data_IF_965324945244
#
_entry.id   IF_965324945244
#
_cell.length_a   1.000
_cell.length_b   1.000
_cell.length_c   1.000
_cell.angle_alpha   90.00
_cell.angle_beta   90.00
_cell.angle_gamma   90.00
#
_symmetry.space_group_name_H-M   'P 1'
#
loop_
_entity.id
_entity.type
_entity.pdbx_description
1 polymer ?
#
# COMPACT_ATOMS: atom_id res chain seq x y z
N UNK A 1 -18.79 -25.62 11.25
CA UNK A 1 -17.22 -25.24 10.86
C UNK A 1 -16.87 -25.99 9.54
N UNK A 2 -16.65 -25.66 8.72
CA UNK A 2 -16.39 -26.26 7.22
C UNK A 2 -15.03 -25.35 7.18
N UNK A 3 -13.74 -25.83 7.09
CA UNK A 3 -12.54 -25.70 6.94
C UNK A 3 -12.35 -25.62 5.58
N UNK A 4 -11.89 -24.45 4.68
CA UNK A 4 -11.30 -24.17 3.16
C UNK A 4 -9.99 -24.91 2.99
N UNK A 5 -9.54 -25.49 2.70
CA UNK A 5 -8.47 -26.14 2.44
C UNK A 5 -7.97 -25.44 0.98
N UNK A 6 -7.17 -24.84 0.93
CA UNK A 6 -6.04 -24.12 0.27
C UNK A 6 -5.53 -25.84 -0.69
N UNK A 7 -5.94 -26.07 -1.95
CA UNK A 7 -5.14 -26.58 -2.76
C UNK A 7 -4.46 -26.24 -3.75
N UNK A 8 -3.19 -26.77 -3.99
CA UNK A 8 -2.15 -26.27 -4.71
C UNK A 8 -2.56 -26.05 -6.05
N UNK A 9 -2.05 -25.78 -6.89
CA UNK A 9 -1.56 -25.18 -8.51
C UNK A 9 -1.41 -26.26 -9.29
N UNK A 10 -2.26 -26.80 -10.23
CA UNK A 10 -2.01 -27.98 -11.31
C UNK A 10 -1.73 -27.17 -12.32
N UNK A 11 -0.36 -27.67 -13.11
CA UNK A 11 0.76 -26.99 -14.07
C UNK A 11 -0.26 -26.72 -15.14
N UNK A 12 -2.01 -26.28 -15.74
CA UNK A 12 -2.42 -26.27 -16.30
C UNK A 12 -3.86 -25.34 -16.02
N UNK A 13 -3.05 -24.09 -15.41
CA UNK A 13 -3.81 -22.69 -15.79
C UNK A 13 -5.67 -22.35 -14.78
N UNK A 14 -6.21 -24.01 -14.17
CA UNK A 14 -6.66 -23.95 -13.57
C UNK A 14 -6.99 -23.33 -12.06
N UNK A 15 -8.14 -22.40 -11.54
CA UNK A 15 -8.32 -22.48 -9.90
C UNK A 15 -9.42 -23.38 -9.88
N UNK A 16 -9.24 -23.71 -9.11
CA UNK A 16 -10.49 -24.50 -8.01
C UNK A 16 -11.07 -23.30 -7.24
N UNK A 17 -12.56 -23.22 -7.26
CA UNK A 17 -13.23 -22.14 -6.88
C UNK A 17 -14.16 -22.92 -6.09
N UNK A 18 -14.64 -22.70 -5.00
CA UNK A 18 -15.70 -23.51 -3.66
C UNK A 18 -16.64 -22.33 -3.74
N UNK A 19 -17.86 -22.64 -4.73
CA UNK A 19 -18.80 -21.59 -4.31
C UNK A 19 -19.80 -22.62 -3.91
N UNK A 20 -21.00 -22.07 -2.48
CA UNK A 20 -22.36 -22.51 -2.27
C UNK A 20 -22.23 -24.42 -2.40
N UNK A 21 -20.72 -24.65 -1.80
CA UNK A 21 -20.85 -26.83 -1.81
C UNK A 21 -20.62 -27.24 -3.33
N UNK A 22 -20.44 -26.64 -3.93
CA UNK A 22 -20.11 -27.10 -5.39
C UNK A 22 -18.67 -26.85 -5.93
N UNK A 23 -18.08 -28.27 -6.32
CA UNK A 23 -16.49 -27.42 -6.38
C UNK A 23 -16.64 -27.36 -7.96
N UNK A 24 -16.27 -26.56 -8.86
CA UNK A 24 -16.12 -25.91 -9.92
C UNK A 24 -14.64 -25.54 -10.22
N UNK A 25 -14.29 -26.74 -11.52
CA UNK A 25 -13.33 -25.95 -12.43
C UNK A 25 -13.57 -24.67 -13.62
N UNK A 26 -12.90 -23.52 -12.76
CA UNK A 26 -13.32 -22.19 -13.71
C UNK A 26 -11.81 -21.82 -14.66
N UNK A 27 -11.70 -21.85 -15.69
CA UNK A 27 -10.70 -21.41 -16.50
C UNK A 27 -10.20 -19.57 -15.81
N UNK A 28 -8.96 -19.14 -15.44
CA UNK A 28 -8.84 -18.15 -15.18
C UNK A 28 -9.63 -16.80 -15.72
N UNK A 29 -9.34 -17.20 -17.35
CA UNK A 29 -10.21 -16.53 -18.20
C UNK A 29 -12.00 -16.29 -17.97
N UNK A 30 -12.36 -17.30 -17.17
CA UNK A 30 -13.76 -17.00 -16.87
C UNK A 30 -14.38 -15.90 -16.06
N UNK A 31 -13.18 -15.98 -14.92
CA UNK A 31 -13.72 -14.68 -13.41
C UNK A 31 -13.33 -13.46 -14.00
N UNK A 32 -12.64 -13.66 -14.81
CA UNK A 32 -11.79 -12.00 -15.20
C UNK A 32 -12.23 -11.37 -16.68
N UNK A 33 -12.97 -10.71 -16.89
CA UNK A 33 -13.43 -10.37 -18.54
C UNK A 33 -12.27 -10.11 -19.21
N UNK A 34 -12.54 -10.53 -20.48
CA UNK A 34 -11.37 -10.10 -21.40
C UNK A 34 -10.98 -9.17 -21.82
N UNK A 35 -9.66 -8.94 -20.82
CA UNK A 35 -8.70 -7.70 -20.51
C UNK A 35 -7.86 -7.95 -21.62
N UNK A 36 -7.56 -7.01 -22.18
CA UNK A 36 -6.82 -6.96 -23.27
C UNK A 36 -5.41 -7.72 -23.14
N UNK A 37 -4.96 -8.91 -24.03
CA UNK A 37 -4.11 -9.23 -23.94
C UNK A 37 -2.41 -9.48 -24.00
N UNK A 38 -1.87 -8.27 -23.44
CA UNK A 38 -0.52 -8.30 -23.42
C UNK A 38 0.26 -7.83 -22.13
N UNK A 39 -0.32 -7.31 -20.72
CA UNK A 39 0.28 -7.48 -19.53
C UNK A 39 0.62 -8.84 -18.68
N UNK A 40 1.95 -8.23 -18.08
CA UNK A 40 2.59 -9.33 -17.01
C UNK A 40 1.24 -9.74 -15.72
N UNK A 41 1.45 -10.73 -15.06
CA UNK A 41 0.72 -10.63 -13.78
C UNK A 41 1.74 -10.61 -12.49
N UNK A 42 1.82 -10.10 -11.27
CA UNK A 42 2.60 -9.97 -10.40
C UNK A 42 1.65 -10.56 -9.30
N UNK A 43 2.77 -11.71 -8.72
CA UNK A 43 1.54 -12.70 -7.98
C UNK A 43 2.96 -12.30 -6.12
N UNK A 44 2.01 -12.36 -5.48
CA UNK A 44 2.39 -12.27 -3.60
C UNK A 44 3.74 -13.55 -3.45
N UNK A 45 4.27 -13.18 -2.99
CA UNK A 45 5.37 -14.27 -2.11
C UNK A 45 4.72 -15.35 -1.34
N UNK A 46 5.26 -16.37 -1.51
CA UNK A 46 4.24 -17.14 -1.05
C UNK A 46 4.11 -17.29 0.59
N UNK A 47 5.47 -16.77 1.26
CA UNK A 47 5.46 -16.48 2.49
C UNK A 47 4.72 -15.38 3.38
N UNK A 48 3.78 -14.39 2.31
CA UNK A 48 3.56 -13.42 2.76
C UNK A 48 1.83 -14.38 3.12
N UNK A 49 1.65 -15.27 2.17
CA UNK A 49 0.32 -15.76 2.40
C UNK A 49 0.20 -17.32 3.60
N UNK A 50 1.29 -17.47 4.25
CA UNK A 50 1.86 -18.55 5.10
C UNK A 50 2.19 -17.93 6.34
N UNK A 51 2.55 -16.47 6.90
CA UNK A 51 3.08 -16.06 7.90
C UNK A 51 2.28 -14.95 8.25
N UNK A 52 2.40 -14.21 9.59
CA UNK A 52 2.13 -13.40 9.73
C UNK A 52 2.59 -12.04 9.15
N UNK A 53 1.85 -11.27 8.39
CA UNK A 53 1.91 -10.17 7.46
C UNK A 53 2.45 -9.13 7.75
N UNK A 54 3.50 -8.67 8.71
CA UNK A 54 4.07 -7.04 9.22
C UNK A 54 3.80 -5.94 8.29
N UNK A 55 3.27 -4.72 8.88
CA UNK A 55 2.91 -3.76 8.06
C UNK A 55 3.48 -2.65 8.95
N UNK A 56 4.12 -1.78 8.46
CA UNK A 56 4.37 -0.51 9.25
C UNK A 56 3.77 0.60 8.32
N UNK A 57 2.62 1.30 8.75
CA UNK A 57 1.76 2.97 8.61
C UNK A 57 2.58 3.96 9.00
N UNK A 58 3.25 4.65 7.95
CA UNK A 58 3.89 5.60 8.24
C UNK A 58 3.32 6.76 7.90
N UNK A 59 3.05 7.79 8.73
CA UNK A 59 1.88 8.78 9.02
C UNK A 59 0.51 8.39 9.71
N UNK A 60 0.08 9.36 10.09
CA UNK A 60 -1.36 8.89 10.54
C UNK A 60 -1.94 10.27 10.47
N UNK A 61 -1.98 10.20 9.66
CA UNK A 61 -2.76 11.87 9.03
C UNK A 61 -4.05 12.06 8.41
N UNK A 62 -4.66 12.31 7.49
CA UNK A 62 -5.32 12.60 6.59
C UNK A 62 -5.66 10.95 6.22
N UNK A 63 -4.74 10.32 5.24
CA UNK A 63 -4.67 8.98 4.72
C UNK A 63 -4.21 8.12 5.73
N UNK A 64 -3.38 8.21 6.51
CA UNK A 64 -2.81 6.86 7.04
C UNK A 64 -4.24 6.56 8.14
N UNK A 65 -4.46 7.99 9.11
CA UNK A 65 -6.62 7.28 10.06
C UNK A 65 -7.14 6.68 9.16
N UNK A 66 -7.46 6.76 8.16
CA UNK A 66 -7.84 5.87 7.21
C UNK A 66 -7.62 4.50 6.48
N UNK A 67 -6.40 4.51 6.17
CA UNK A 67 -5.83 3.56 5.91
C UNK A 67 -5.93 2.52 7.17
N UNK A 68 -5.50 3.10 8.13
CA UNK A 68 -5.50 1.96 9.60
C UNK A 68 -6.76 1.12 9.59
N UNK A 69 -7.99 1.61 9.60
CA UNK A 69 -9.05 1.38 9.41
C UNK A 69 -9.54 0.47 8.33
N UNK A 70 -8.90 0.53 7.44
CA UNK A 70 -9.20 -0.15 6.16
C UNK A 70 -8.22 -1.42 6.49
N UNK A 71 -6.78 -1.68 6.89
CA UNK A 71 -6.15 -2.96 6.98
C UNK A 71 -6.66 -3.33 7.93
N UNK A 72 -7.26 -2.64 9.27
CA UNK A 72 -8.11 -3.80 9.90
C UNK A 72 -9.63 -4.85 9.84
N UNK A 73 -10.05 -3.83 8.70
CA UNK A 73 -11.26 -4.77 7.49
C UNK A 73 -10.57 -5.76 7.07
N UNK A 74 -9.32 -5.12 6.46
CA UNK A 74 -8.61 -6.54 5.51
C UNK A 74 -7.74 -7.34 6.52
N UNK A 75 -7.42 -7.31 7.71
CA UNK A 75 -6.79 -8.10 8.39
C UNK A 75 -8.13 -9.36 9.14
N UNK A 76 -9.37 -8.71 8.97
CA UNK A 76 -10.55 -9.70 8.84
C UNK A 76 -10.72 -10.22 7.61
N UNK A 77 -10.92 -9.74 7.05
CA UNK A 77 -11.21 -10.05 5.13
C UNK A 77 -10.50 -11.63 4.99
N UNK A 78 -9.04 -11.15 5.41
CA UNK A 78 -7.89 -12.40 4.79
C UNK A 78 -8.26 -13.62 5.90
N UNK A 79 -8.29 -13.09 6.84
CA UNK A 79 -8.83 -14.80 7.94
C UNK A 79 -9.58 -15.23 7.64
N UNK A 80 -10.62 -15.09 7.57
CA UNK A 80 -12.06 -15.00 6.88
C UNK A 80 -12.24 -15.93 5.54
N UNK A 81 -10.96 -15.69 4.80
CA UNK A 81 -10.63 -16.52 3.62
C UNK A 81 -9.53 -17.91 3.77
N UNK A 82 -8.81 -17.37 4.78
CA UNK A 82 -8.18 -18.68 5.31
C UNK A 82 -6.40 -18.48 5.45
N UNK A 83 -6.33 -16.99 5.80
CA UNK A 83 -5.17 -16.47 5.99
C UNK A 83 -4.81 -16.71 7.58
N UNK A 84 -3.85 -17.78 7.71
CA UNK A 84 -3.74 -17.89 9.25
C UNK A 84 -3.22 -17.06 10.51
N UNK A 85 -2.53 -16.26 9.75
CA UNK A 85 -2.07 -14.89 10.93
C UNK A 85 -2.97 -13.61 10.70
N UNK A 86 -2.97 -13.06 9.41
CA UNK A 86 -3.66 -12.04 9.15
C UNK A 86 -2.73 -10.89 9.14
N UNK A 87 -2.76 -9.55 9.36
CA UNK A 87 -1.89 -8.48 9.68
C UNK A 87 -1.20 -8.36 11.03
N UNK A 88 -0.32 -7.71 11.04
CA UNK A 88 0.30 -6.92 12.41
C UNK A 88 0.57 -5.48 11.88
N UNK A 89 -0.20 -4.30 12.43
CA UNK A 89 0.17 -2.99 12.03
C UNK A 89 1.08 -2.22 12.93
N UNK A 90 2.28 -1.52 12.85
CA UNK A 90 3.00 -1.23 13.62
C UNK A 90 2.67 0.30 13.18
N UNK A 91 1.75 1.58 13.62
CA UNK A 91 1.67 2.67 13.20
C UNK A 91 2.67 3.73 13.39
N UNK A 92 3.56 4.40 12.37
CA UNK A 92 4.45 5.33 13.14
C UNK A 92 4.00 7.23 12.88
N UNK A 93 4.09 8.02 13.92
CA UNK A 93 3.16 9.42 13.80
C UNK A 93 4.06 9.96 14.60
N UNK A 94 4.90 11.02 14.55
CA UNK A 94 5.70 11.98 15.70
C UNK A 94 4.41 13.09 16.04
N UNK A 95 3.33 13.13 15.40
CA UNK A 95 2.61 14.39 16.12
C UNK A 95 1.66 14.06 16.49
N UNK A 96 1.16 15.20 17.04
CA UNK A 96 -0.04 15.30 17.96
C UNK A 96 -1.52 15.79 17.39
N UNK A 97 -2.59 15.31 17.34
CA UNK A 97 -3.79 16.16 16.87
C UNK A 97 -3.73 17.26 17.28
N UNK A 98 -4.34 18.17 16.76
CA UNK A 98 -4.36 19.53 16.36
C UNK A 98 -6.01 19.86 16.10
N UNK A 99 -6.46 21.29 16.42
CA UNK A 99 -7.93 21.52 16.35
C UNK A 99 -8.26 21.20 15.02
N UNK A 100 -7.15 21.94 13.87
CA UNK A 100 -7.16 22.03 12.15
C UNK A 100 -6.96 20.55 11.93
N UNK A 101 -6.95 19.11 12.50
CA UNK A 101 -6.69 18.00 11.95
C UNK A 101 -8.97 17.30 11.98
N UNK A 102 -9.41 17.62 13.56
CA UNK A 102 -10.51 17.69 13.47
C UNK A 102 -11.64 17.68 12.42
N UNK A 103 -12.30 16.97 11.84
CA UNK A 103 -13.71 16.72 10.83
C UNK A 103 -12.61 16.82 9.42
N UNK A 104 -11.30 17.27 9.53
CA UNK A 104 -10.60 16.69 8.04
C UNK A 104 -9.82 15.69 8.21
N UNK A 105 -9.32 14.95 8.85
CA UNK A 105 -8.93 13.51 9.31
C UNK A 105 -9.68 12.94 10.63
N UNK A 106 -9.87 12.00 10.89
CA UNK A 106 -10.66 11.44 11.55
C UNK A 106 -10.29 11.61 13.02
N UNK A 107 -10.41 12.37 13.69
CA UNK A 107 -10.17 12.88 14.87
C UNK A 107 -11.52 13.80 15.42
N UNK A 108 -11.36 13.26 16.32
CA UNK A 108 -12.53 14.16 17.28
C UNK A 108 -11.78 15.51 18.53
N UNK A 109 -12.72 16.72 18.88
CA UNK A 109 -12.24 17.78 19.62
C UNK A 109 -11.41 16.86 20.91
N UNK A 110 -12.04 16.11 21.16
CA UNK A 110 -12.05 15.04 22.58
C UNK A 110 -9.96 14.56 22.19
N UNK A 111 -9.79 14.01 20.82
CA UNK A 111 -8.16 14.03 20.95
C UNK A 111 -7.42 14.88 20.84
N UNK A 112 -7.66 16.19 20.63
CA UNK A 112 -6.62 17.18 20.52
C UNK A 112 -5.76 17.49 21.40
N UNK A 113 -4.35 17.27 21.11
CA UNK A 113 -3.15 16.83 22.07
C UNK A 113 -2.81 15.81 22.60
N UNK A 114 -3.36 14.67 21.81
CA UNK A 114 -2.64 13.31 22.23
C UNK A 114 -2.23 12.88 20.55
N UNK A 115 -1.28 12.14 20.74
CA UNK A 115 -0.26 11.50 19.62
C UNK A 115 -1.56 10.55 18.52
N UNK A 116 -1.10 11.21 17.02
CA UNK A 116 -2.24 10.57 16.30
C UNK A 116 -2.30 8.83 15.82
N UNK A 117 -0.82 8.34 16.04
CA UNK A 117 -0.58 7.25 16.43
C UNK A 117 -1.19 6.62 17.13
N UNK A 118 -1.05 6.67 18.19
CA UNK A 118 -1.73 6.04 19.96
C UNK A 118 -2.98 6.07 19.51
N UNK A 119 -3.92 7.57 19.45
CA UNK A 119 -5.60 7.90 19.37
C UNK A 119 -5.85 6.40 18.53
N UNK A 120 -5.26 6.61 17.10
CA UNK A 120 -5.73 5.84 15.99
C UNK A 120 -5.63 4.35 16.32
N UNK A 121 -4.72 3.51 16.79
CA UNK A 121 -4.34 2.43 17.19
C UNK A 121 -5.14 1.50 18.01
N UNK A 122 -5.10 2.65 18.99
CA UNK A 122 -5.82 2.34 20.51
C UNK A 122 -7.69 1.94 20.25
N UNK A 123 -8.24 2.93 19.37
CA UNK A 123 -9.29 2.67 19.05
C UNK A 123 -9.58 1.07 18.01
N UNK A 124 -8.39 1.63 17.23
CA UNK A 124 -8.72 0.15 16.48
C UNK A 124 -8.72 -1.16 16.77
N UNK A 125 -7.84 -1.31 18.15
CA UNK A 125 -7.21 -2.22 18.77
C UNK A 125 -8.83 -2.63 19.76
N UNK A 126 -9.39 -1.66 20.45
CA UNK A 126 -10.68 -1.94 20.95
C UNK A 126 -11.67 -1.87 20.19
N UNK A 127 -11.97 -1.51 19.11
CA UNK A 127 -12.98 -1.55 18.48
C UNK A 127 -12.89 -2.95 17.43
N UNK A 128 -11.92 -3.51 17.31
CA UNK A 128 -11.83 -5.02 16.29
C UNK A 128 -10.91 -6.07 17.00
N UNK A 129 -10.95 -5.50 18.05
CA UNK A 129 -9.89 -6.62 19.20
C UNK A 129 -8.73 -7.25 18.14
N UNK A 130 -7.62 -5.90 18.13
CA UNK A 130 -6.60 -6.17 17.78
C UNK A 130 -5.28 -6.06 18.76
N UNK A 131 -4.51 -6.41 18.18
CA UNK A 131 -3.24 -6.06 19.24
C UNK A 131 -1.43 -5.82 18.61
N UNK A 132 -2.63 -4.60 17.88
CA UNK A 132 -1.34 -3.61 17.11
C UNK A 132 -1.03 -2.75 17.71
N UNK A 133 0.53 -2.09 16.76
CA UNK A 133 1.08 -1.67 17.96
C UNK A 133 1.37 -0.04 17.16
N UNK A 134 1.37 1.51 18.14
CA UNK A 134 1.64 2.02 18.08
C UNK A 134 2.90 3.20 18.65
N UNK A 135 3.85 3.93 17.64
CA UNK A 135 5.40 4.42 17.96
C UNK A 135 5.04 5.98 17.45
N UNK A 136 5.09 6.65 19.26
CA UNK A 136 4.39 8.31 18.77
C UNK A 136 5.83 9.05 18.38
N UNK A 137 6.65 8.60 17.29
CA UNK A 137 7.75 9.03 16.47
C UNK A 137 7.19 8.92 15.25
N UNK A 138 8.44 9.50 14.76
CA UNK A 138 8.37 9.84 13.52
C UNK A 138 9.07 8.68 12.62
N UNK A 139 9.24 8.00 11.48
CA UNK A 139 9.77 6.89 11.22
C UNK A 139 11.37 6.64 11.15
N UNK A 140 12.07 5.65 11.66
CA UNK A 140 13.00 5.57 11.49
C UNK A 140 14.17 3.95 11.66
N UNK A 141 14.30 3.09 10.62
CA UNK A 141 14.41 1.62 10.51
C UNK A 141 15.46 1.42 11.63
N UNK A 142 16.41 2.38 12.21
CA UNK A 142 17.06 1.94 13.41
C UNK A 142 15.79 1.24 14.76
N UNK A 143 14.85 1.76 15.08
CA UNK A 143 13.85 1.24 15.57
C UNK A 143 13.21 -0.01 15.45
N UNK A 144 13.51 -0.37 14.52
CA UNK A 144 13.08 -1.48 13.67
C UNK A 144 14.20 -2.69 14.27
N UNK A 145 15.04 -2.71 14.23
CA UNK A 145 16.06 -3.62 14.15
C UNK A 145 16.05 -3.92 15.72
N UNK A 146 15.94 -2.90 16.36
CA UNK A 146 15.92 -3.50 18.18
C UNK A 146 14.69 -4.13 18.31
N UNK A 147 13.61 -4.24 17.79
CA UNK A 147 12.25 -4.99 17.86
C UNK A 147 12.40 -6.44 17.12
N UNK A 148 13.60 -6.73 16.55
CA UNK A 148 13.81 -8.19 15.28
C UNK A 148 12.56 -8.34 14.71
N UNK A 149 11.79 -7.33 14.21
CA UNK A 149 11.07 -7.67 12.98
C UNK A 149 10.69 -6.27 12.13
N UNK A 150 11.24 -7.17 10.89
CA UNK A 150 11.80 -6.18 9.67
C UNK A 150 10.19 -6.69 8.77
N UNK A 151 9.15 -5.24 8.54
CA UNK A 151 8.08 -5.00 7.85
C UNK A 151 8.18 -5.98 6.91
N UNK A 152 7.28 -6.87 6.02
CA UNK A 152 6.95 -7.05 5.03
C UNK A 152 5.98 -5.85 3.83
N UNK A 153 5.26 -5.28 4.24
CA UNK A 153 5.15 -4.26 3.81
C UNK A 153 5.48 -2.94 4.80
N UNK A 154 5.69 -1.63 3.85
CA UNK A 154 5.22 0.10 4.56
C UNK A 154 4.74 0.70 3.62
N UNK A 155 3.85 1.15 4.28
CA UNK A 155 2.75 2.09 3.56
C UNK A 155 3.22 3.11 3.96
N UNK A 156 2.82 4.11 3.37
CA UNK A 156 3.37 5.42 3.48
C UNK A 156 2.27 6.64 2.64
N UNK A 157 1.67 7.18 3.80
CA UNK A 157 0.71 8.42 4.06
C UNK A 157 1.57 9.74 4.37
N UNK A 158 2.60 10.11 3.83
CA UNK A 158 3.05 10.63 3.99
C UNK A 158 3.33 12.38 3.51
N UNK A 159 3.10 13.46 3.96
CA UNK A 159 2.91 14.40 2.55
C UNK A 159 4.09 15.62 2.12
N UNK A 160 4.75 15.01 3.28
CA UNK A 160 6.52 15.86 2.65
C UNK A 160 7.47 15.23 1.88
N UNK A 161 7.69 15.77 0.77
CA UNK A 161 8.91 15.27 -0.27
C UNK A 161 10.36 14.78 0.75
N UNK A 162 10.47 15.54 1.94
CA UNK A 162 11.56 15.20 2.94
C UNK A 162 11.58 13.56 3.22
N UNK A 163 10.69 13.71 4.14
CA UNK A 163 9.83 12.14 4.90
C UNK A 163 9.77 10.69 3.49
N UNK A 164 10.02 11.17 2.34
CA UNK A 164 9.24 10.60 1.15
C UNK A 164 11.01 10.10 0.80
N UNK A 165 11.96 10.71 0.62
CA UNK A 165 13.36 11.10 0.27
C UNK A 165 13.92 10.04 1.79
N UNK A 166 13.41 10.15 2.73
CA UNK A 166 14.46 9.42 3.52
C UNK A 166 13.33 7.90 3.67
N UNK A 167 12.15 7.67 3.46
CA UNK A 167 11.67 6.16 2.93
C UNK A 167 12.31 5.72 1.97
N UNK A 168 12.97 6.63 0.75
CA UNK A 168 13.44 5.53 -0.42
C UNK A 168 14.43 5.38 -0.01
N UNK A 169 15.48 6.47 0.52
CA UNK A 169 16.86 6.11 1.13
C UNK A 169 17.07 4.92 1.78
N UNK A 170 15.92 4.72 2.75
CA UNK A 170 16.20 3.39 3.86
C UNK A 170 15.67 2.22 3.34
N UNK A 171 14.40 2.31 2.28
CA UNK A 171 13.98 1.24 1.57
C UNK A 171 14.77 0.71 0.53
N UNK A 172 15.49 1.31 -0.23
CA UNK A 172 16.85 1.00 -1.54
C UNK A 172 18.15 0.75 -0.80
N UNK A 173 18.22 0.80 0.45
CA UNK A 173 19.40 0.58 1.18
C UNK A 173 19.90 -0.58 1.07
N UNK A 174 21.60 -1.02 1.31
CA UNK A 174 21.98 -2.56 1.48
C UNK A 174 21.28 -2.56 3.04
N UNK A 175 20.51 -4.13 2.77
CA UNK A 175 19.98 -4.76 3.67
C UNK A 175 18.68 -4.55 4.33
N UNK A 176 18.16 -3.67 3.90
CA UNK A 176 16.55 -3.29 3.30
C UNK A 176 15.74 -4.62 3.35
N UNK A 177 14.31 -4.97 4.00
CA UNK A 177 13.85 -6.26 3.85
C UNK A 177 12.52 -6.15 3.59
N UNK A 178 12.25 -5.00 3.33
CA UNK A 178 10.77 -4.83 2.95
C UNK A 178 10.47 -5.59 1.68
N UNK A 179 9.34 -6.20 1.89
CA UNK A 179 9.27 -6.58 0.58
C UNK A 179 8.70 -5.94 -0.76
N UNK A 180 7.24 -4.92 -0.35
CA UNK A 180 6.36 -3.59 -0.56
C UNK A 180 6.58 -2.77 0.14
N UNK A 181 6.79 -1.42 -1.32
CA UNK A 181 6.33 -0.28 -0.36
C UNK A 181 5.25 0.13 -1.30
N UNK A 182 3.57 0.63 -0.13
CA UNK A 182 2.46 1.32 -1.01
C UNK A 182 2.84 2.81 -0.64
N UNK A 183 3.02 3.25 -1.50
CA UNK A 183 2.65 4.93 -1.30
C UNK A 183 1.55 5.91 -1.31
N UNK A 184 1.04 6.59 -0.72
CA UNK A 184 -0.07 7.37 -1.13
C UNK A 184 0.04 8.65 -0.83
N UNK A 185 -0.10 9.36 -2.20
CA UNK A 185 0.12 10.77 -2.32
C UNK A 185 -0.81 11.42 -2.89
N UNK A 186 -1.22 12.67 -2.49
CA UNK A 186 -2.64 13.55 -2.67
C UNK A 186 -2.01 14.64 -2.76
N UNK A 187 -2.37 15.97 -4.27
CA UNK A 187 -3.00 16.82 -4.32
C UNK A 187 -3.95 17.50 -3.94
N UNK A 188 -4.57 18.72 -3.97
CA UNK A 188 -5.34 19.77 -3.94
C UNK A 188 -6.79 18.21 -4.21
N UNK A 189 -6.90 18.05 -5.38
CA UNK A 189 -7.86 17.61 -6.79
C UNK A 189 -6.84 16.26 -7.16
N UNK A 190 -6.23 15.55 -6.94
CA UNK A 190 -5.55 14.52 -7.43
C UNK A 190 -4.86 13.43 -6.64
N UNK A 191 -5.01 12.24 -6.35
CA UNK A 191 -4.36 10.97 -5.94
C UNK A 191 -3.16 9.94 -6.91
N UNK A 192 -2.45 9.87 -6.27
CA UNK A 192 -1.58 8.80 -6.96
C UNK A 192 -1.38 7.45 -5.84
N UNK A 193 -1.48 6.54 -5.71
CA UNK A 193 -1.66 5.33 -4.79
C UNK A 193 -0.62 3.97 -6.45
N UNK A 194 0.80 3.91 -5.54
CA UNK A 194 1.57 3.23 -5.90
C UNK A 194 2.70 1.78 -4.95
N UNK A 195 1.92 0.33 -5.32
CA UNK A 195 2.33 -0.50 -4.75
C UNK A 195 3.53 -0.67 -5.55
N UNK A 196 5.21 -0.85 -5.09
CA UNK A 196 6.12 -0.98 -5.88
C UNK A 196 7.21 -1.98 -4.67
N UNK A 197 8.04 -2.56 -5.02
CA UNK A 197 9.15 -3.82 -5.00
C UNK A 197 10.50 -2.72 -4.56
N UNK A 198 10.86 -2.73 -3.20
CA UNK A 198 12.17 -1.64 -3.19
C UNK A 198 13.42 -2.85 -3.55
N UNK A 199 14.38 -2.15 -3.88
CA UNK A 199 15.67 -2.75 -4.84
C UNK A 199 16.68 -2.20 -4.14
N UNK A 200 17.06 -3.31 -2.74
CA UNK A 200 18.52 -3.17 -1.98
C UNK A 200 19.47 -3.04 -2.66
N UNK A 201 19.84 -4.15 -3.69
CA UNK A 201 21.20 -4.59 -3.94
C UNK A 201 20.63 -4.97 -5.95
N UNK A 202 21.57 -5.03 -6.42
CA UNK A 202 21.14 -5.18 -7.83
C UNK A 202 20.35 -7.00 -7.62
N UNK A 203 19.66 -7.24 -9.01
CA UNK A 203 19.11 -8.73 -9.26
C UNK A 203 19.20 -8.98 -10.48
N UNK A 204 18.77 -9.97 -10.77
CA UNK A 204 19.39 -11.00 -11.67
C UNK A 204 17.87 -10.31 -12.83
N UNK A 205 18.97 -10.03 -14.10
CA UNK A 205 17.55 -9.60 -15.22
C UNK A 205 16.50 -10.15 -15.23
N UNK A 206 15.98 -10.95 -15.05
CA UNK A 206 14.43 -11.76 -15.13
C UNK A 206 14.09 -11.38 -13.81
N UNK A 207 14.75 -10.75 -12.73
CA UNK A 207 13.66 -10.37 -11.72
C UNK A 207 13.74 -8.69 -11.26
N UNK A 208 14.50 -8.45 -12.06
CA UNK A 208 14.74 -6.59 -12.22
C UNK A 208 13.32 -6.36 -13.31
N UNK A 209 13.20 -6.84 -14.51
CA UNK A 209 12.58 -6.82 -15.64
C UNK A 209 10.96 -6.73 -14.85
N UNK A 210 10.31 -8.41 -13.96
CA UNK A 210 9.08 -8.25 -13.28
C UNK A 210 9.24 -7.68 -12.10
N UNK A 211 10.09 -7.12 -11.50
CA UNK A 211 9.66 -6.03 -9.91
C UNK A 211 9.25 -4.97 -10.73
N UNK A 212 7.97 -4.82 -9.50
CA UNK A 212 6.96 -3.50 -9.73
C UNK A 212 8.12 -2.52 -9.44
N UNK A 213 8.13 -1.05 -9.98
CA UNK A 213 8.57 -0.16 -10.04
C UNK A 213 7.92 0.58 -8.61
N UNK A 214 8.41 1.34 -7.50
CA UNK A 214 8.33 2.19 -6.82
C UNK A 214 8.02 3.33 -7.17
N UNK A 215 6.87 4.04 -6.53
CA UNK A 215 6.59 5.44 -6.53
C UNK A 215 7.39 7.03 -6.62
N UNK A 216 8.88 6.22 -6.01
CA UNK A 216 10.11 6.99 -6.41
C UNK A 216 11.06 6.84 -7.95
N UNK A 217 11.10 5.42 -8.31
CA UNK A 217 10.80 5.14 -9.41
C UNK A 217 9.99 5.88 -10.90
N UNK A 218 8.62 5.83 -10.34
CA UNK A 218 7.57 5.95 -11.81
C UNK A 218 7.54 8.08 -11.66
N UNK A 219 7.87 8.70 -10.23
CA UNK A 219 7.39 9.69 -10.09
C UNK A 219 8.87 10.47 -9.94
N UNK A 220 10.53 10.30 -10.01
CA UNK A 220 11.43 10.74 -9.80
C UNK A 220 11.67 12.67 -9.31
N UNK A 221 10.25 13.32 -9.39
CA UNK A 221 10.05 14.61 -8.71
C UNK A 221 9.71 14.50 -7.08
N UNK A 222 9.21 13.80 -7.02
CA UNK A 222 8.59 13.41 -6.18
C UNK A 222 9.78 13.25 -4.65
N UNK A 223 11.39 13.34 -5.05
CA UNK A 223 12.47 13.55 -4.46
C UNK A 223 12.54 15.05 -4.67
N UNK A 224 12.66 15.26 -5.69
CA UNK A 224 12.80 17.28 -5.61
C UNK A 224 12.75 17.95 -4.14
N UNK A 225 13.46 18.70 -3.57
CA UNK A 225 13.18 19.87 -2.85
C UNK A 225 12.53 20.41 -3.55
N UNK A 226 11.27 20.95 -2.83
CA UNK A 226 10.31 21.98 -2.88
C UNK A 226 10.22 23.26 -1.67
N UNK A 227 10.13 24.24 -2.17
CA UNK A 227 9.76 25.04 -0.86
C UNK A 227 8.43 24.66 0.03
N UNK A 228 8.84 23.36 0.73
CA UNK A 228 7.84 23.64 0.98
C UNK A 228 7.39 24.65 2.51
N UNK A 229 5.90 24.94 2.30
CA UNK A 229 5.31 26.08 2.86
C UNK A 229 4.81 25.31 4.48
N UNK A 230 5.96 25.39 5.26
CA UNK A 230 6.53 24.38 6.37
C UNK A 230 5.18 25.60 7.85
N UNK A 231 4.52 26.53 7.13
CA UNK A 231 3.71 27.11 8.26
C UNK A 231 2.38 26.25 8.52
N UNK A 232 2.21 26.15 9.23
CA UNK A 232 1.39 25.14 9.92
C UNK A 232 0.06 25.65 9.88
N UNK A 233 -0.95 25.57 8.98
CA UNK A 233 -2.40 25.74 8.85
C UNK A 233 -3.16 25.74 9.80
N UNK A 234 -3.26 26.92 10.80
CA UNK A 234 -3.68 26.99 12.23
C UNK A 234 -5.64 26.69 12.25
N UNK A 235 -6.11 27.21 10.35
CA UNK A 235 -6.48 27.09 10.63
C UNK A 235 -8.01 25.65 9.79
N UNK A 236 -8.94 24.76 9.70
CA UNK A 236 -9.65 23.61 8.86
C UNK A 236 -9.80 24.61 7.55
N UNK A 237 -10.43 25.95 7.71
CA UNK A 237 -10.57 26.51 6.31
C UNK A 237 -9.22 26.46 5.63
N UNK A 238 -8.32 26.98 6.36
CA UNK A 238 -7.21 26.93 5.20
C UNK A 238 -6.70 25.37 4.56
N UNK A 239 -6.37 24.57 5.34
CA UNK A 239 -6.16 23.32 5.24
C UNK A 239 -7.18 23.02 3.68
N UNK A 240 -8.91 22.91 4.11
CA UNK A 240 -9.50 22.34 2.87
C UNK A 240 -9.29 23.12 1.98
N UNK A 241 -8.88 24.57 2.05
CA UNK A 241 -8.46 25.26 0.11
C UNK A 241 -7.11 24.44 -0.18
N UNK A 242 -6.38 23.85 0.65
CA UNK A 242 -4.77 23.55 0.41
C UNK A 242 -5.19 22.16 -0.22
N UNK A 243 -6.74 21.25 0.26
CA UNK A 243 -6.80 20.18 -0.05
C UNK A 243 -8.21 19.59 -0.17
N UNK A 244 -8.79 18.70 -0.81
CA UNK A 244 -9.99 18.41 -1.42
C UNK A 244 -10.38 17.41 -0.08
N UNK A 245 -11.79 17.79 0.46
CA UNK A 245 -11.75 17.05 1.22
C UNK A 245 -12.05 15.38 1.44
N UNK A 246 -12.32 14.94 0.25
CA UNK A 246 -12.50 13.32 0.08
C UNK A 246 -11.51 13.04 -0.84
N UNK A 247 -10.24 13.43 -1.05
CA UNK A 247 -9.13 13.24 -1.69
C UNK A 247 -8.65 12.22 -1.03
N UNK A 248 -8.07 12.45 0.25
CA UNK A 248 -8.01 11.22 0.77
C UNK A 248 -9.00 10.26 0.73
N UNK A 249 -9.67 9.79 0.82
CA UNK A 249 -10.93 8.28 0.82
C UNK A 249 -10.52 8.31 -0.29
N UNK A 250 -10.52 8.74 -1.41
CA UNK A 250 -10.24 8.35 -3.21
C UNK A 250 -9.16 7.23 -2.62
N UNK A 251 -7.61 8.12 -2.35
CA UNK A 251 -6.58 7.25 -2.72
C UNK A 251 -6.44 6.20 -1.55
N UNK A 252 -7.12 6.34 -0.59
CA UNK A 252 -7.17 5.03 0.52
C UNK A 252 -7.90 3.65 -0.42
N UNK A 253 -8.79 4.05 -0.30
CA UNK A 253 -9.93 3.06 -0.96
C UNK A 253 -9.03 2.30 -2.18
N UNK A 254 -8.85 3.13 -3.33
CA UNK A 254 -8.21 2.53 -4.03
C UNK A 254 -6.76 1.73 -3.49
N UNK A 255 -5.95 2.02 -2.35
CA UNK A 255 -4.63 1.46 -1.92
C UNK A 255 -5.60 0.36 -1.18
N UNK A 256 -6.29 0.28 -0.65
CA UNK A 256 -7.09 -0.77 0.10
C UNK A 256 -7.55 -1.81 -0.89
N UNK A 257 -8.30 -1.37 -1.62
CA UNK A 257 -8.11 -2.28 -2.87
C UNK A 257 -7.54 -3.04 -3.29
N UNK A 258 -5.72 -2.18 -3.98
CA UNK A 258 -5.21 -2.83 -4.63
C UNK A 258 -4.80 -3.86 -3.45
N UNK A 259 -4.43 -3.80 -2.32
CA UNK A 259 -3.54 -5.06 -1.24
C UNK A 259 -4.86 -6.23 -1.47
N UNK A 260 -6.27 -5.52 -1.25
CA UNK A 260 -7.18 -6.66 -0.93
C UNK A 260 -6.80 -7.67 -2.18
N UNK A 261 -6.63 -7.21 -3.29
CA UNK A 261 -7.14 -8.00 -4.47
C UNK A 261 -5.15 -8.79 -4.73
N UNK A 262 -4.28 -8.21 -3.98
CA UNK A 262 -2.88 -8.84 -4.24
C UNK A 262 -2.76 -9.62 -2.93
N UNK A 263 -3.71 -9.89 -2.15
CA UNK A 263 -3.66 -10.89 -1.19
C UNK A 263 -4.87 -12.15 -1.72
N UNK A 264 -5.59 -11.94 -2.62
CA UNK A 264 -6.71 -13.05 -3.58
C UNK A 264 -6.35 -13.95 -4.72
N UNK A 265 -5.12 -12.98 -5.45
CA UNK A 265 -4.21 -13.83 -6.39
C UNK A 265 -3.00 -12.94 -7.27
N UNK A 266 -3.22 -13.08 -8.55
CA UNK A 266 -2.25 -12.27 -9.14
C UNK A 266 -3.03 -10.85 -9.98
N UNK A 267 -2.25 -9.86 -9.25
CA UNK A 267 -2.49 -8.41 -10.22
C UNK A 267 -1.99 -8.04 -11.09
N UNK A 268 -2.79 -7.41 -12.02
CA UNK A 268 -2.43 -6.46 -13.37
C UNK A 268 -2.18 -5.36 -12.84
N UNK A 269 -2.83 -4.80 -12.17
CA UNK A 269 -2.34 -3.14 -11.90
C UNK A 269 -1.61 -3.29 -10.96
N UNK A 270 -0.28 -2.12 -10.60
CA UNK A 270 0.04 -2.19 -9.38
C UNK A 270 -0.17 -0.61 -8.89
N UNK A 271 -0.55 0.22 -9.50
CA UNK A 271 -1.15 1.69 -8.99
C UNK A 271 -2.47 2.38 -9.61
N UNK A 272 -2.75 3.25 -9.13
CA UNK A 272 -3.76 4.13 -9.68
C UNK A 272 -3.55 5.48 -9.37
N UNK A 273 -4.12 6.52 -10.43
CA UNK A 273 -3.79 7.63 -10.37
C UNK A 273 -5.43 8.49 -10.42
N UNK A 274 -5.55 9.38 -9.75
CA UNK A 274 -7.20 9.85 -9.63
C UNK A 274 -6.89 11.10 -9.86
N UNK A 275 -8.14 11.81 -10.37
CA UNK A 275 -8.25 13.29 -10.35
C UNK A 275 -9.77 13.79 -10.34
N UNK A 276 -9.59 14.12 -9.19
CA UNK A 276 -11.52 14.56 -8.77
C UNK A 276 -11.89 15.17 -9.28
N UNK A 277 -10.90 16.08 -10.03
CA UNK A 277 -11.87 17.43 -11.13
C UNK A 277 -12.63 16.89 -11.91
N UNK A 278 -11.47 16.15 -12.76
CA UNK A 278 -12.06 15.39 -14.32
C UNK A 278 -13.00 13.80 -14.26
N UNK A 279 -13.10 13.39 -12.47
CA UNK A 279 -13.76 12.45 -12.17
C UNK A 279 -13.35 11.19 -13.27
N UNK A 280 -12.11 11.28 -13.25
CA UNK A 280 -11.33 9.67 -14.11
C UNK A 280 -10.29 9.71 -12.85
N UNK A 281 -10.21 8.08 -13.06
CA UNK A 281 -9.23 7.24 -12.34
C UNK A 281 -8.34 6.52 -13.51
N UNK A 282 -7.43 6.46 -13.56
CA UNK A 282 -6.81 5.27 -14.52
C UNK A 282 -5.43 4.56 -14.12
N UNK A 283 -5.52 3.09 -14.04
CA UNK A 283 -4.19 1.98 -13.55
C UNK A 283 -2.63 2.33 -14.33
N UNK A 284 -1.69 2.07 -13.23
CA UNK A 284 -0.58 1.80 -13.70
C UNK A 284 -0.58 -0.08 -13.80
N UNK A 285 -0.54 -0.15 -15.12
CA UNK A 285 -0.51 -1.51 -15.56
C UNK A 285 1.05 -2.12 -15.03
N UNK A 286 0.98 -3.48 -14.48
CA UNK A 286 2.15 -4.42 -14.16
C UNK A 286 2.88 -4.70 -15.82
N UNK A 287 3.59 -3.79 -16.40
CA UNK A 287 3.90 -4.10 -17.60
C UNK A 287 4.94 -2.78 -17.90
N UNK A 288 6.23 -3.37 -17.93
CA UNK A 288 7.54 -2.93 -18.46
C UNK A 288 7.24 -1.73 -19.90
N UNK A 289 6.25 -2.05 -20.65
CA UNK A 289 6.01 -0.81 -21.82
C UNK A 289 5.12 0.35 -21.20
N UNK A 290 4.48 -0.19 -20.26
CA UNK A 290 3.42 1.08 -19.83
C UNK A 290 4.73 2.20 -18.63
N UNK A 291 5.40 1.21 -17.94
CA UNK A 291 6.76 1.71 -16.95
C UNK A 291 7.57 2.74 -18.08
N UNK A 292 7.92 2.55 -19.05
CA UNK A 292 8.48 2.73 -19.94
C UNK A 292 8.21 4.42 -19.78
N UNK A 293 7.00 4.37 -20.00
CA UNK A 293 6.52 6.23 -20.65
C UNK A 293 6.50 7.09 -19.09
N UNK A 294 6.84 5.79 -18.11
CA UNK A 294 7.50 6.81 -16.99
C UNK A 294 8.99 7.02 -16.35
N UNK A 295 9.62 6.72 -18.07
CA UNK A 295 11.18 6.95 -17.89
C UNK A 295 12.05 5.73 -17.62
N UNK A 296 11.35 4.37 -16.71
CA UNK A 296 11.71 3.58 -16.40
C UNK A 296 12.26 2.64 -17.81
N UNK A 297 13.40 2.21 -17.77
CA UNK A 297 14.12 1.38 -19.06
C UNK A 297 14.96 0.28 -18.28
N UNK A 298 14.39 -0.84 -18.58
CA UNK A 298 14.64 -2.30 -17.92
C UNK A 298 15.03 -2.45 -19.34
N UNK A 299 16.22 -4.07 -19.31
CA UNK A 299 16.46 -4.16 -20.92
C UNK A 299 15.74 -6.14 -20.39
N UNK A 300 14.98 -6.24 -21.73
CA UNK A 300 14.09 -7.89 -21.59
C UNK A 300 15.15 -8.52 -21.47
N UNK A 301 14.96 -9.65 -20.62
CA UNK A 301 16.17 -10.88 -20.61
C UNK A 301 16.22 -11.72 -21.92
N UNK A 302 17.61 -12.22 -22.14
CA UNK A 302 17.31 -13.01 -23.53
C UNK A 302 16.64 -13.84 -23.17
N UNK A 303 15.80 -14.71 -24.13
CA UNK A 303 14.77 -15.95 -24.11
C UNK A 303 13.53 -15.62 -23.52
N UNK A 304 12.73 -14.70 -23.10
CA UNK A 304 11.57 -14.16 -22.47
C UNK A 304 10.72 -13.97 -24.26
N UNK A 305 10.59 -15.04 -24.98
CA UNK A 305 9.75 -14.77 -26.05
C UNK A 305 8.37 -13.91 -25.95
N UNK A 306 8.15 -13.23 -26.99
CA UNK A 306 6.89 -12.04 -26.89
C UNK A 306 6.08 -12.92 -27.00
N UNK A 307 5.04 -13.57 -25.71
CA UNK A 307 4.01 -14.38 -25.81
C UNK A 307 2.42 -13.49 -26.26
#
# INVERSE_FOLDING_TARGET
MRRLYWLGTHRAGWVKVWCAGVEREASSAMIFGRGSRSGMEHCIGRSMLSQRVRVHLVGVGGNGAQMANCLARLDIAMRALGHPYGLHVTAFDGDRVSESNVGRQIYSPADVGLHKAVVTINRLNQYFGLDWDAVPRHYDTSLVSDQGSCPSIVISCVDSARARRDLHRRLFQRGARATYWLDLGNTESGAQVVLGEPKPYPLPERQEWERLPCVTELFPQLLEEREEDDAPSCSVRISLQAQGLFVNDMAVRWASQLLYELFQGPIRHHGVLVNLLSKRSGPIDVNPAVWKRFGIRRRKPRGLQAE
#
